data_IF_493798428283
#
_entry.id   IF_493798428283
#
_cell.length_a   1.000
_cell.length_b   1.000
_cell.length_c   1.000
_cell.angle_alpha   90.00
_cell.angle_beta   90.00
_cell.angle_gamma   90.00
#
_symmetry.space_group_name_H-M   'P 1'
#
loop_
_entity.id
_entity.type
_entity.pdbx_description
1 polymer ?
#
# COMPACT_ATOMS: atom_id res chain seq x y z
N UNK A 1 71.29 27.32 -2.85
CA UNK A 1 70.24 28.45 -2.70
C UNK A 1 69.60 27.94 -3.47
N UNK A 2 68.00 27.52 -3.26
CA UNK A 2 66.65 27.67 -3.96
C UNK A 2 66.69 26.43 -5.13
N UNK A 3 65.84 24.92 -4.26
CA UNK A 3 65.15 24.31 -5.34
C UNK A 3 63.31 23.95 -4.67
N UNK A 4 62.94 25.23 -5.32
CA UNK A 4 61.17 24.90 -5.25
C UNK A 4 60.75 23.83 -5.85
N UNK A 5 60.01 22.52 -4.89
CA UNK A 5 58.55 22.97 -4.53
C UNK A 5 57.62 22.41 -5.71
N UNK A 6 56.83 21.30 -5.29
CA UNK A 6 55.96 20.69 -5.48
C UNK A 6 55.56 19.57 -4.80
N UNK A 7 54.75 19.51 -3.58
CA UNK A 7 54.01 18.73 -3.12
C UNK A 7 52.54 18.33 -3.96
N UNK A 8 52.80 17.43 -4.42
CA UNK A 8 51.25 16.86 -4.60
C UNK A 8 50.64 16.09 -4.01
N UNK A 9 49.54 16.80 -3.73
CA UNK A 9 48.17 16.72 -2.87
C UNK A 9 47.54 15.67 -3.62
N UNK A 10 47.54 14.82 -3.33
CA UNK A 10 46.56 13.52 -3.99
C UNK A 10 45.43 13.49 -3.15
N UNK A 11 44.28 14.15 -3.77
CA UNK A 11 42.83 14.57 -3.38
C UNK A 11 42.97 12.68 -3.46
N UNK A 12 42.55 12.09 -2.29
CA UNK A 12 41.48 10.81 -2.25
C UNK A 12 39.96 11.45 -2.51
N UNK A 13 39.49 11.36 -3.65
CA UNK A 13 38.29 11.12 -4.18
C UNK A 13 37.53 10.10 -3.04
N UNK A 14 36.87 10.75 -2.22
CA UNK A 14 35.92 10.11 -1.82
C UNK A 14 34.81 9.59 -2.31
N UNK A 15 34.80 8.24 -2.84
CA UNK A 15 34.14 7.53 -3.69
C UNK A 15 33.02 7.32 -2.73
N UNK A 16 31.90 7.95 -2.77
CA UNK A 16 31.03 7.47 -1.60
C UNK A 16 30.23 6.36 -2.71
N UNK A 17 30.79 4.78 -2.11
CA UNK A 17 29.64 3.90 -2.99
C UNK A 17 28.64 3.64 -2.23
N UNK A 18 27.52 4.20 -2.28
CA UNK A 18 26.06 3.83 -2.30
C UNK A 18 25.60 2.22 -2.40
N UNK A 19 26.27 1.80 -2.35
CA UNK A 19 26.17 0.53 -2.84
C UNK A 19 26.31 -0.45 -1.74
N UNK A 20 24.86 -0.55 -0.89
CA UNK A 20 25.23 -1.81 -0.12
C UNK A 20 24.81 -3.00 -0.36
N UNK A 21 26.28 -3.70 -0.12
CA UNK A 21 26.72 -5.05 -0.60
C UNK A 21 25.80 -5.92 -0.38
N UNK A 22 25.06 -7.18 -1.20
CA UNK A 22 24.37 -8.18 -0.81
C UNK A 22 24.70 -8.67 0.07
N UNK A 23 26.06 -9.01 0.71
CA UNK A 23 26.18 -9.60 1.94
C UNK A 23 25.78 -8.85 3.20
N UNK A 24 25.36 -7.55 2.76
CA UNK A 24 25.17 -6.97 4.20
C UNK A 24 23.48 -7.27 4.56
N UNK A 25 22.57 -7.49 3.61
CA UNK A 25 21.51 -7.83 3.97
C UNK A 25 21.11 -9.16 4.97
N UNK A 26 22.17 -9.80 4.93
CA UNK A 26 22.06 -10.83 6.06
C UNK A 26 22.50 -10.55 7.54
N UNK A 27 22.87 -9.30 7.67
CA UNK A 27 22.69 -8.78 9.17
C UNK A 27 21.46 -7.60 8.85
N UNK A 28 20.52 -7.74 9.06
CA UNK A 28 18.81 -7.41 8.45
C UNK A 28 18.97 -6.11 10.00
N UNK A 29 19.95 -5.95 10.84
CA UNK A 29 20.21 -4.46 11.89
C UNK A 29 20.58 -3.31 10.66
N UNK A 30 21.67 -3.83 9.73
CA UNK A 30 22.34 -2.87 9.45
C UNK A 30 21.13 -1.99 8.34
N UNK A 31 20.30 -3.16 7.73
CA UNK A 31 19.88 -2.47 7.11
C UNK A 31 18.40 -1.82 7.19
N UNK A 32 17.64 -2.00 8.37
CA UNK A 32 16.84 -1.78 8.82
C UNK A 32 17.12 -0.16 9.94
N UNK A 33 18.43 0.10 9.97
CA UNK A 33 19.59 1.18 11.08
C UNK A 33 20.35 2.49 9.96
N UNK A 34 20.07 1.54 8.72
CA UNK A 34 20.64 2.84 7.81
C UNK A 34 19.66 3.98 7.41
N UNK A 35 18.07 3.26 7.08
CA UNK A 35 17.36 3.93 6.73
C UNK A 35 16.66 5.02 7.45
N UNK A 36 16.04 5.98 6.87
CA UNK A 36 15.14 7.25 7.26
C UNK A 36 14.51 6.63 7.28
N UNK A 37 13.17 6.89 8.61
CA UNK A 37 11.56 6.78 7.68
C UNK A 37 10.86 8.24 8.15
N UNK A 38 10.66 8.81 7.14
CA UNK A 38 9.14 9.65 7.41
C UNK A 38 7.67 9.06 7.39
N UNK A 39 7.36 8.20 6.63
CA UNK A 39 6.12 7.88 7.01
C UNK A 39 6.05 6.46 7.64
N UNK A 40 4.64 5.86 8.13
CA UNK A 40 4.54 4.29 8.20
C UNK A 40 4.56 3.61 7.04
N UNK A 41 4.54 4.10 5.18
CA UNK A 41 4.13 3.95 4.18
C UNK A 41 6.06 3.09 4.05
N UNK A 42 6.90 3.88 4.40
CA UNK A 42 8.66 4.08 4.29
C UNK A 42 8.57 2.57 5.49
N UNK A 43 7.78 2.60 6.54
CA UNK A 43 7.98 1.43 7.34
C UNK A 43 7.81 -0.17 6.52
N UNK A 44 6.60 0.11 5.72
CA UNK A 44 5.87 -1.01 5.45
C UNK A 44 6.86 -1.19 4.69
N UNK A 45 6.95 -0.28 3.55
CA UNK A 45 7.91 -0.16 1.98
C UNK A 45 9.32 -1.13 2.71
N UNK A 46 10.07 -0.99 3.53
CA UNK A 46 11.43 -0.94 4.17
C UNK A 46 11.35 -2.96 4.16
N UNK A 47 10.23 -3.49 5.58
CA UNK A 47 9.52 -4.90 5.52
C UNK A 47 9.36 -5.57 4.28
N UNK A 48 8.55 -5.36 3.73
CA UNK A 48 8.40 -5.90 2.24
C UNK A 48 10.00 -5.79 1.53
N UNK A 49 10.68 -4.73 1.41
CA UNK A 49 11.92 -4.92 0.34
C UNK A 49 12.58 -6.20 1.04
N UNK A 50 13.01 -6.34 2.21
CA UNK A 50 13.40 -6.84 3.09
C UNK A 50 12.93 -8.21 3.24
N UNK A 51 11.91 -8.64 2.79
CA UNK A 51 11.77 -9.75 2.80
C UNK A 51 11.73 -10.46 1.60
N UNK A 52 11.31 -9.58 0.72
CA UNK A 52 11.92 -10.29 -0.52
C UNK A 52 13.17 -10.46 -1.16
N UNK A 53 14.15 -9.29 -0.88
CA UNK A 53 15.63 -9.79 -0.65
C UNK A 53 16.04 -11.00 0.12
N UNK A 54 15.57 -11.40 1.36
CA UNK A 54 15.50 -13.02 2.16
C UNK A 54 14.81 -13.74 1.13
N UNK A 55 13.85 -13.53 0.35
CA UNK A 55 13.25 -15.04 0.24
C UNK A 55 12.09 -15.70 0.88
N UNK A 56 11.59 -14.54 2.03
CA UNK A 56 10.76 -15.17 2.97
C UNK A 56 9.46 -14.27 3.49
N UNK A 57 8.93 -15.12 3.74
CA UNK A 57 7.15 -15.10 4.09
C UNK A 57 7.42 -14.29 5.16
N UNK A 58 6.46 -13.49 5.59
CA UNK A 58 5.66 -12.52 6.69
C UNK A 58 3.95 -12.08 6.79
N UNK A 59 4.01 -12.21 7.79
CA UNK A 59 2.27 -11.61 7.94
C UNK A 59 2.66 -10.48 9.37
N UNK A 60 1.90 -9.56 9.04
CA UNK A 60 1.40 -8.34 9.71
C UNK A 60 1.13 -8.78 11.24
N UNK A 61 0.77 -8.80 11.85
CA UNK A 61 0.29 -9.31 13.63
C UNK A 61 -0.04 -7.66 14.56
N UNK A 62 0.27 -6.41 13.86
CA UNK A 62 -0.35 -5.60 14.31
C UNK A 62 0.14 -4.17 13.29
N UNK A 63 -0.98 -3.26 13.39
CA UNK A 63 -0.55 -2.47 12.48
C UNK A 63 -1.68 -1.53 12.75
N UNK A 64 -1.15 -0.47 13.91
CA UNK A 64 -1.87 0.53 14.54
C UNK A 64 -1.16 2.09 13.60
N UNK A 65 -2.01 3.10 14.46
CA UNK A 65 -1.25 4.39 14.42
C UNK A 65 0.01 4.86 15.29
N UNK A 66 0.68 3.48 15.70
CA UNK A 66 1.62 3.98 16.80
C UNK A 66 2.51 2.77 17.01
N UNK A 67 2.08 1.78 15.89
CA UNK A 67 3.05 0.43 16.55
C UNK A 67 2.56 -0.09 14.78
N UNK A 68 3.75 -0.87 14.44
CA UNK A 68 4.06 -1.75 13.22
C UNK A 68 4.73 -2.99 13.61
N UNK A 69 3.70 -4.36 13.78
CA UNK A 69 4.79 -5.15 14.04
C UNK A 69 4.37 -6.56 13.03
N UNK A 70 5.50 -7.26 12.22
CA UNK A 70 6.02 -8.35 11.41
C UNK A 70 6.16 -9.51 12.04
N UNK A 71 5.75 -10.48 11.90
CA UNK A 71 6.49 -11.94 12.25
C UNK A 71 6.31 -12.91 10.83
N UNK A 72 7.47 -14.05 10.68
CA UNK A 72 6.95 -15.13 9.89
C UNK A 72 6.01 -15.45 9.34
N UNK A 73 6.02 -16.10 8.58
CA UNK A 73 4.07 -16.72 8.51
C UNK A 73 4.93 -18.30 8.86
N UNK A 74 6.37 -18.95 8.96
CA UNK A 74 6.62 -20.27 9.58
C UNK A 74 6.21 -20.15 11.25
N UNK A 75 5.95 -20.81 11.89
CA UNK A 75 5.52 -21.03 12.82
C UNK A 75 6.87 -21.25 13.98
N UNK A 76 7.69 -22.15 13.24
CA UNK A 76 8.96 -22.26 13.82
C UNK A 76 10.27 -21.14 13.52
N UNK A 77 9.90 -20.41 12.70
CA UNK A 77 10.71 -18.71 12.76
C UNK A 77 10.25 -18.24 13.87
N UNK A 78 11.99 -17.78 14.56
CA UNK A 78 11.74 -16.39 15.30
C UNK A 78 11.80 -15.21 14.51
N UNK A 79 11.43 -14.62 13.28
CA UNK A 79 11.65 -13.40 12.86
C UNK A 79 10.90 -12.67 13.13
N UNK A 80 10.84 -11.60 13.49
CA UNK A 80 10.26 -10.19 14.35
C UNK A 80 10.80 -9.11 13.66
N UNK A 81 10.47 -8.11 13.35
CA UNK A 81 10.20 -6.66 13.44
C UNK A 81 8.93 -5.78 14.25
N UNK A 82 9.48 -4.98 14.70
CA UNK A 82 8.98 -4.31 15.37
C UNK A 82 8.81 -2.40 15.32
N UNK A 83 8.09 -1.80 15.15
CA UNK A 83 8.72 -0.82 14.71
C UNK A 83 7.65 0.44 15.83
N UNK A 84 8.14 1.60 16.65
CA UNK A 84 7.18 1.93 17.39
C UNK A 84 7.29 3.82 17.19
N UNK A 85 6.51 4.07 16.80
CA UNK A 85 6.38 5.29 15.84
C UNK A 85 5.38 6.50 16.91
N UNK A 86 4.67 6.06 17.77
CA UNK A 86 4.25 6.64 18.63
C UNK A 86 4.88 8.74 19.06
N UNK A 87 5.87 8.68 18.63
CA UNK A 87 7.20 9.86 18.88
C UNK A 87 7.92 10.24 17.75
N UNK A 88 7.71 9.68 16.59
CA UNK A 88 9.13 9.82 15.60
C UNK A 88 8.62 8.69 14.71
N UNK A 89 9.02 8.53 13.42
CA UNK A 89 9.61 7.70 12.66
C UNK A 89 10.75 7.05 12.71
N UNK A 90 11.18 6.24 13.99
CA UNK A 90 12.63 5.44 14.13
C UNK A 90 12.63 4.38 13.70
N UNK A 91 13.85 3.62 13.68
CA UNK A 91 13.77 2.37 13.28
C UNK A 91 13.54 1.06 14.30
N UNK A 92 13.41 0.15 13.99
CA UNK A 92 12.62 -1.04 14.70
C UNK A 92 13.50 -1.28 15.98
N UNK A 93 12.78 -1.11 16.92
CA UNK A 93 13.00 -1.18 18.39
C UNK A 93 12.86 -2.80 18.82
N UNK A 94 12.92 -3.21 18.14
CA UNK A 94 12.71 -4.96 17.83
C UNK A 94 13.13 -4.97 16.47
N UNK A 95 14.16 -6.33 16.34
CA UNK A 95 14.66 -6.79 15.03
C UNK A 95 15.31 -8.49 15.55
N UNK A 96 14.53 -9.32 15.25
CA UNK A 96 15.35 -10.71 15.29
C UNK A 96 15.32 -11.15 13.91
N UNK A 97 16.12 -11.79 13.04
CA UNK A 97 16.71 -12.16 11.68
C UNK A 97 15.62 -13.71 11.92
N UNK A 98 15.46 -14.01 10.50
CA UNK A 98 14.79 -15.27 10.20
C UNK A 98 15.57 -16.07 10.72
N UNK A 99 14.89 -17.61 11.44
CA UNK A 99 16.07 -19.01 11.54
C UNK A 99 15.52 -19.74 10.77
N UNK A 100 14.46 -19.40 9.97
CA UNK A 100 13.96 -20.68 8.99
C UNK A 100 14.91 -20.67 7.60
N UNK A 101 14.57 -21.41 7.08
CA UNK A 101 15.82 -21.58 6.02
C UNK A 101 15.00 -21.10 4.24
N UNK A 102 15.52 -20.76 3.43
CA UNK A 102 15.24 -20.56 2.05
C UNK A 102 14.21 -21.21 1.46
N UNK A 103 13.86 -22.53 1.59
CA UNK A 103 13.44 -23.15 0.52
C UNK A 103 12.07 -23.94 1.06
N UNK A 104 11.88 -23.38 2.38
CA UNK A 104 11.19 -24.25 3.25
C UNK A 104 9.83 -23.52 3.42
N UNK A 105 9.61 -22.02 3.06
CA UNK A 105 8.64 -21.46 2.64
C UNK A 105 8.13 -21.62 0.92
N UNK A 106 6.80 -22.19 1.28
CA UNK A 106 6.57 -22.14 -0.12
C UNK A 106 6.27 -20.32 -0.66
N UNK A 107 7.05 -20.12 -1.52
CA UNK A 107 6.73 -18.50 -1.72
C UNK A 107 5.41 -18.73 -3.22
N UNK A 108 5.05 -19.39 -3.52
CA UNK A 108 4.09 -19.26 -4.23
C UNK A 108 3.17 -19.16 -3.73
N UNK A 109 2.28 -20.08 -2.44
CA UNK A 109 1.24 -19.75 -1.62
C UNK A 109 1.40 -18.42 -0.76
N UNK A 110 2.70 -18.11 -0.82
CA UNK A 110 2.55 -16.65 0.04
C UNK A 110 2.51 -15.31 -1.13
N UNK A 111 3.18 -15.36 -2.17
CA UNK A 111 2.98 -14.21 -3.21
C UNK A 111 1.30 -14.54 -3.84
N UNK A 112 0.64 -15.52 -3.90
CA UNK A 112 -0.78 -15.79 -3.95
C UNK A 112 -1.76 -15.25 -2.51
N UNK A 113 -1.24 -14.90 -1.27
CA UNK A 113 -1.79 -15.16 -0.50
C UNK A 113 -1.81 -12.82 -0.42
N UNK A 114 -0.40 -12.70 -0.55
CA UNK A 114 -0.45 -11.25 -0.67
C UNK A 114 -0.46 -10.33 -1.79
N UNK A 115 -0.54 -10.87 -3.28
CA UNK A 115 -0.72 -10.75 -4.75
C UNK A 115 -2.72 -10.44 -4.57
N UNK A 116 -3.07 -10.89 -3.34
CA UNK A 116 -4.81 -10.65 -3.58
C UNK A 116 -5.11 -9.74 -2.70
N UNK A 117 -3.52 -8.82 -2.51
CA UNK A 117 -4.32 -7.44 -1.41
C UNK A 117 -4.14 -6.36 -2.52
N UNK A 118 -4.87 -5.63 -2.61
CA UNK A 118 -4.84 -4.64 -3.54
C UNK A 118 -3.83 -3.54 -2.26
N UNK A 119 -3.83 -3.33 -1.39
CA UNK A 119 -2.34 -2.70 -0.74
C UNK A 119 -1.50 -3.07 -1.18
N UNK A 120 -1.24 -4.19 -1.20
CA UNK A 120 0.17 -4.49 -1.61
C UNK A 120 0.39 -4.09 -3.13
N UNK A 121 -0.92 -4.30 -4.31
CA UNK A 121 -0.38 -3.75 -5.13
C UNK A 121 0.09 -2.24 -5.42
N UNK A 122 -0.38 -1.96 -4.38
CA UNK A 122 -0.35 -0.19 -4.58
C UNK A 122 0.76 0.22 -3.82
N UNK A 123 1.62 -0.66 -3.38
CA UNK A 123 2.90 -0.88 -3.20
C UNK A 123 4.45 -0.94 -4.11
N UNK A 124 3.71 -1.65 -5.20
CA UNK A 124 4.78 -2.22 -6.14
C UNK A 124 5.08 -1.00 -6.71
N UNK A 125 6.50 -0.74 -7.08
CA UNK A 125 7.39 0.30 -8.20
C UNK A 125 6.86 0.13 -9.44
N UNK A 126 6.43 -1.19 -9.41
CA UNK A 126 5.62 -1.08 -10.81
C UNK A 126 4.50 -0.87 -10.75
N UNK A 127 3.21 -1.18 -10.35
CA UNK A 127 2.25 -0.22 -10.09
C UNK A 127 2.40 1.30 -10.37
N UNK A 128 3.02 1.62 -9.41
CA UNK A 128 3.08 2.95 -8.99
C UNK A 128 3.63 3.90 -10.24
N UNK A 129 4.83 3.10 -10.66
CA UNK A 129 5.36 3.79 -12.42
C UNK A 129 4.41 3.80 -13.26
N UNK A 130 4.14 3.11 -13.50
CA UNK A 130 2.93 2.40 -14.30
C UNK A 130 1.30 3.69 -14.43
N UNK A 131 1.39 3.94 -13.10
CA UNK A 131 -0.28 5.33 -12.79
C UNK A 131 0.62 6.36 -12.95
N UNK A 132 1.85 7.10 -12.66
CA UNK A 132 2.51 8.16 -13.10
C UNK A 132 2.55 8.39 -14.36
N UNK A 133 3.43 6.84 -15.42
CA UNK A 133 3.47 7.12 -16.77
C UNK A 133 2.07 7.37 -17.48
N UNK A 134 0.75 6.58 -17.07
CA UNK A 134 -0.64 6.72 -17.49
C UNK A 134 -1.52 7.78 -17.17
N UNK A 135 -0.54 8.54 -15.91
CA UNK A 135 -1.84 9.61 -15.24
C UNK A 135 -2.70 8.78 -14.74
N UNK A 136 -4.26 10.21 -14.90
CA UNK A 136 -5.34 9.83 -14.90
C UNK A 136 -6.32 8.83 -15.65
N UNK A 137 -5.45 8.41 -16.66
CA UNK A 137 -6.06 7.31 -17.72
C UNK A 137 -5.53 5.84 -17.32
N UNK A 138 -4.89 5.50 -16.76
CA UNK A 138 -4.12 4.62 -15.66
C UNK A 138 -5.28 3.47 -16.01
N UNK A 139 -6.00 2.38 -16.80
CA UNK A 139 -7.13 1.53 -16.20
C UNK A 139 -6.32 0.67 -15.58
N UNK A 140 -7.21 -0.29 -14.83
CA UNK A 140 -7.34 -1.21 -13.78
C UNK A 140 -7.14 -2.65 -14.60
N UNK A 141 -7.26 -2.49 -15.65
CA UNK A 141 -7.23 -3.69 -16.76
C UNK A 141 -5.59 -3.73 -17.70
N UNK A 142 -5.18 -2.51 -17.78
CA UNK A 142 -3.78 -2.24 -17.97
C UNK A 142 -2.89 -2.47 -17.16
N UNK A 143 -3.21 -1.88 -16.18
CA UNK A 143 -2.22 -2.27 -14.49
C UNK A 143 -1.92 -3.98 -14.64
N UNK A 144 -3.33 -4.74 -14.50
CA UNK A 144 -3.33 -5.82 -14.60
C UNK A 144 -2.37 -7.06 -15.78
N UNK A 145 -2.78 -6.39 -16.40
CA UNK A 145 -1.69 -6.80 -17.80
C UNK A 145 -0.25 -6.83 -17.28
N UNK A 146 0.29 -5.54 -17.22
CA UNK A 146 1.71 -5.41 -16.83
C UNK A 146 1.89 -6.02 -15.82
N UNK A 147 1.24 -5.60 -14.74
CA UNK A 147 1.71 -6.91 -13.54
C UNK A 147 1.67 -8.22 -13.70
N UNK A 148 1.25 -8.31 -14.22
CA UNK A 148 0.58 -10.38 -14.51
C UNK A 148 2.49 -10.51 -16.08
N UNK A 149 2.44 -9.65 -16.89
CA UNK A 149 3.52 -9.72 -17.36
C UNK A 149 5.22 -9.69 -16.76
N UNK A 150 4.72 -9.02 -15.66
CA UNK A 150 5.88 -9.15 -14.70
C UNK A 150 5.61 -10.59 -14.25
N UNK A 151 5.27 -11.49 -13.97
CA UNK A 151 4.73 -12.38 -13.62
C UNK A 151 4.38 -12.74 -11.95
N UNK A 152 2.99 -10.91 -11.54
CA UNK A 152 2.52 -11.47 -10.56
C UNK A 152 0.87 -11.97 -11.01
N UNK A 153 0.71 -12.79 -10.32
CA UNK A 153 -1.02 -13.39 -10.22
C UNK A 153 -1.69 -12.36 -9.50
N UNK A 154 -2.53 -11.72 -10.20
CA UNK A 154 -3.61 -10.65 -9.18
C UNK A 154 -5.10 -11.14 -10.03
N UNK A 155 -5.76 -10.62 -8.93
CA UNK A 155 -7.22 -10.50 -9.66
C UNK A 155 -7.53 -9.01 -10.30
N UNK A 156 -8.41 -8.91 -11.45
CA UNK A 156 -8.62 -7.66 -11.95
C UNK A 156 -9.18 -6.99 -10.99
N UNK A 157 -10.19 -7.20 -9.93
CA UNK A 157 -11.00 -6.57 -8.55
C UNK A 157 -9.28 -6.49 -7.92
N UNK A 158 -8.70 -6.79 -7.42
CA UNK A 158 -6.96 -6.02 -6.87
C UNK A 158 -6.57 -5.09 -7.39
N UNK A 159 -6.63 -5.33 -9.38
CA UNK A 159 -6.29 -4.01 -9.39
C UNK A 159 -6.72 -2.59 -9.54
N UNK A 160 -8.47 -2.81 -9.27
CA UNK A 160 -9.27 -1.75 -9.13
C UNK A 160 -8.98 -1.21 -8.02
N UNK A 161 -8.86 -2.21 -7.09
CA UNK A 161 -9.03 -1.95 -5.44
C UNK A 161 -7.45 -1.16 -5.16
N UNK A 162 -6.50 -1.43 -6.02
CA UNK A 162 -5.49 -0.69 -5.86
C UNK A 162 -5.25 0.99 -6.71
N UNK A 163 -5.49 0.95 -7.90
CA UNK A 163 -5.20 1.51 -8.94
C UNK A 163 -6.59 3.03 -8.27
N UNK A 164 -7.68 2.59 -7.60
CA UNK A 164 -8.33 3.82 -7.13
C UNK A 164 -7.39 4.54 -5.96
N UNK A 165 -7.07 4.05 -4.70
CA UNK A 165 -6.82 4.80 -4.01
C UNK A 165 -5.04 5.20 -4.47
N UNK A 166 -4.64 4.83 -5.40
CA UNK A 166 -2.80 5.12 -5.99
C UNK A 166 -3.38 6.68 -6.88
N UNK A 167 -4.22 6.49 -7.71
CA UNK A 167 -4.50 7.91 -8.31
C UNK A 167 -5.03 9.14 -7.32
N UNK A 168 -5.69 8.76 -6.37
CA UNK A 168 -6.29 9.51 -5.61
C UNK A 168 -4.64 10.25 -4.87
N UNK A 169 -3.49 9.36 -4.21
CA UNK A 169 -2.62 9.68 -3.85
C UNK A 169 -1.57 10.55 -4.30
N UNK A 170 -1.53 10.62 -5.66
CA UNK A 170 -0.72 10.93 -7.00
C UNK A 170 -1.22 12.13 -7.50
N UNK A 171 -2.78 12.06 -7.76
CA UNK A 171 -3.75 13.50 -8.61
C UNK A 171 -4.74 14.22 -8.13
N UNK A 172 -4.78 13.64 -6.72
CA UNK A 172 -6.00 14.08 -5.97
C UNK A 172 -5.18 15.74 -5.09
N UNK A 173 -4.14 15.62 -4.79
CA UNK A 173 -3.61 16.90 -5.01
C UNK A 173 -3.42 17.82 -5.87
N UNK A 174 -3.61 17.78 -6.86
CA UNK A 174 -3.72 18.94 -8.22
C UNK A 174 -5.08 19.22 -7.83
N UNK A 175 -6.22 18.64 -7.68
CA UNK A 175 -7.52 19.34 -7.52
C UNK A 175 -7.43 19.92 -6.28
N UNK A 176 -6.98 20.03 -5.01
CA UNK A 176 -6.82 20.87 -4.17
C UNK A 176 -5.54 22.59 -4.60
N UNK A 177 -4.91 22.15 -5.34
CA UNK A 177 -4.01 23.44 -6.12
C UNK A 177 -4.55 23.97 -6.62
N UNK A 178 -5.50 23.38 -7.78
CA UNK A 178 -6.02 23.83 -8.96
C UNK A 178 -7.28 24.78 -8.17
N UNK A 179 -7.45 24.67 -6.85
CA UNK A 179 -8.60 25.20 -5.88
C UNK A 179 -8.12 26.60 -5.60
N UNK A 180 -6.20 26.55 -5.32
CA UNK A 180 -5.76 27.91 -4.85
C UNK A 180 -5.11 28.50 -6.00
N UNK A 181 -4.81 27.73 -6.66
CA UNK A 181 -4.34 28.45 -7.82
C UNK A 181 -5.65 29.89 -8.70
N UNK A 182 -5.24 30.90 -8.13
CA UNK A 182 -5.59 32.00 -8.43
C UNK A 182 -6.16 32.13 -9.94
N UNK A 183 -7.47 32.64 -9.87
CA UNK A 183 -7.90 32.90 -11.24
C UNK A 183 -7.13 34.47 -11.86
N UNK A 184 -5.98 33.76 -12.52
CA UNK A 184 -5.27 34.84 -13.40
C UNK A 184 -5.03 34.20 -14.69
N UNK A 185 -6.10 33.20 -15.26
CA UNK A 185 -6.27 33.53 -16.63
C UNK A 185 -7.74 34.32 -16.93
N UNK A 186 -7.22 35.82 -17.33
CA UNK A 186 -7.81 36.74 -17.66
C UNK A 186 -9.26 36.52 -18.22
N UNK A 187 -10.60 36.51 -18.06
CA UNK A 187 -11.74 36.66 -18.80
C UNK A 187 -11.74 37.30 -20.16
N UNK A 188 -10.71 37.63 -20.56
CA UNK A 188 -10.58 38.49 -22.33
C UNK A 188 -10.18 37.54 -23.19
N UNK A 189 -9.67 36.06 -23.00
CA UNK A 189 -9.77 34.92 -23.73
C UNK A 189 -11.16 34.19 -24.06
N UNK A 190 -11.77 34.41 -23.08
CA UNK A 190 -13.37 33.40 -23.36
C UNK A 190 -14.17 34.37 -24.36
N UNK A 191 -14.17 35.54 -24.24
CA UNK A 191 -14.95 36.40 -25.39
C UNK A 191 -14.48 36.03 -27.05
N UNK A 192 -13.76 35.31 -27.39
CA UNK A 192 -12.94 35.35 -28.63
C UNK A 192 -13.43 33.73 -29.14
N UNK A 193 -13.87 32.71 -28.14
CA UNK A 193 -14.77 31.76 -28.75
C UNK A 193 -16.29 31.51 -29.09
N UNK A 194 -16.75 32.39 -28.59
CA UNK A 194 -17.91 32.69 -28.63
C UNK A 194 -19.03 32.53 -30.28
N UNK A 195 -18.24 31.78 -31.12
CA UNK A 195 -18.82 31.95 -32.35
C UNK A 195 -19.07 30.54 -33.38
N UNK A 196 -19.45 29.43 -32.17
CA UNK A 196 -20.59 28.17 -32.81
C UNK A 196 -21.58 28.00 -31.87
N UNK A 197 -22.81 28.18 -32.63
CA UNK A 197 -24.50 28.02 -32.56
C UNK A 197 -24.48 26.53 -31.72
N UNK A 198 -24.82 25.85 -30.67
CA UNK A 198 -24.96 24.77 -30.55
C UNK A 198 -26.69 24.61 -31.38
N UNK A 199 -26.66 23.55 -32.34
CA UNK A 199 -28.05 23.11 -33.13
C UNK A 199 -28.90 22.61 -32.08
N UNK A 200 -29.93 23.61 -31.75
CA UNK A 200 -31.40 23.19 -30.43
C UNK A 200 -31.58 21.64 -31.21
N UNK A 201 -30.78 20.76 -30.31
CA UNK A 201 -31.69 19.41 -30.36
C UNK A 201 -33.12 19.31 -29.99
N UNK A 202 -34.19 19.14 -30.51
CA UNK A 202 -35.91 18.78 -29.65
C UNK A 202 -35.65 17.30 -29.02
N UNK A 203 -35.51 17.28 -27.44
CA UNK A 203 -35.84 16.49 -26.91
C UNK A 203 -37.18 16.18 -27.17
N UNK A 204 -37.60 15.00 -27.36
CA UNK A 204 -38.60 14.46 -27.44
C UNK A 204 -38.69 13.78 -26.17
N UNK A 205 -39.95 14.18 -25.62
CA UNK A 205 -40.29 13.99 -24.26
C UNK A 205 -41.16 12.48 -23.83
N UNK A 206 -40.57 11.19 -24.27
CA UNK A 206 -40.80 9.96 -24.05
C UNK A 206 -41.59 10.09 -22.65
N UNK A 207 -42.33 9.65 -22.69
CA UNK A 207 -43.47 9.13 -21.28
C UNK A 207 -43.05 7.85 -20.84
N UNK A 208 -42.35 7.97 -19.81
CA UNK A 208 -41.82 6.74 -19.22
C UNK A 208 -43.30 5.44 -18.79
N UNK A 209 -43.18 4.46 -19.70
CA UNK A 209 -44.23 3.30 -19.10
C UNK A 209 -44.07 2.76 -17.86
N UNK A 210 -45.11 2.78 -17.00
CA UNK A 210 -45.18 2.21 -16.23
C UNK A 210 -45.02 0.74 -15.84
N UNK A 211 -43.62 0.51 -15.35
CA UNK A 211 -43.13 -0.86 -15.21
C UNK A 211 -43.84 -1.44 -14.08
N UNK A 212 -44.93 -2.71 -14.26
CA UNK A 212 -45.41 -3.48 -13.62
C UNK A 212 -45.10 -3.72 -12.02
N UNK A 213 -45.46 -3.06 -11.03
CA UNK A 213 -44.59 -3.39 -9.60
C UNK A 213 -44.77 -5.07 -9.60
N UNK A 214 -43.51 -5.71 -9.34
CA UNK A 214 -43.31 -7.09 -8.87
C UNK A 214 -43.68 -6.95 -7.64
N UNK A 215 -44.85 -7.69 -7.07
CA UNK A 215 -45.41 -7.97 -5.92
C UNK A 215 -44.16 -8.45 -5.04
N UNK A 216 -43.90 -7.51 -4.01
CA UNK A 216 -42.84 -7.71 -2.98
C UNK A 216 -42.80 -9.27 -2.34
N UNK A 217 -41.42 -10.01 -2.86
CA UNK A 217 -41.57 -11.64 -2.19
C UNK A 217 -41.58 -10.68 -0.35
N UNK A 218 -42.30 -11.62 0.23
CA UNK A 218 -42.44 -11.55 1.70
C UNK A 218 -40.81 -11.35 2.30
N UNK A 219 -40.50 -10.27 3.17
CA UNK A 219 -39.31 -10.36 4.14
C UNK A 219 -39.27 -11.51 5.18
N UNK A 220 -38.18 -12.11 4.90
CA UNK A 220 -37.57 -13.13 5.47
C UNK A 220 -37.19 -12.52 6.47
N UNK A 221 -37.91 -13.10 7.87
CA UNK A 221 -36.69 -12.82 8.93
C UNK A 221 -35.53 -13.09 8.68
N UNK A 222 -34.43 -11.89 8.56
CA UNK A 222 -33.27 -12.22 8.91
C UNK A 222 -33.20 -12.43 10.72
N UNK A 223 -33.47 -13.31 10.98
CA UNK A 223 -32.72 -13.96 12.19
C UNK A 223 -31.61 -13.52 12.36
N UNK A 224 -31.20 -12.50 13.15
CA UNK A 224 -30.08 -12.23 13.47
C UNK A 224 -29.87 -13.13 15.16
N UNK A 225 -29.11 -13.74 14.56
CA UNK A 225 -28.57 -14.49 15.73
C UNK A 225 -27.55 -14.07 16.25
N UNK A 226 -27.58 -13.52 16.94
CA UNK A 226 -26.91 -12.86 18.19
C UNK A 226 -26.65 -14.36 18.83
N UNK A 227 -25.25 -14.16 18.22
CA UNK A 227 -24.22 -15.46 19.04
C UNK A 227 -24.23 -15.10 20.65
N UNK A 228 -24.67 -15.82 21.41
CA UNK A 228 -24.91 -16.22 23.05
C UNK A 228 -23.34 -15.68 23.40
N UNK A 229 -22.63 -15.32 23.46
CA UNK A 229 -20.90 -15.66 24.05
C UNK A 229 -21.15 -16.19 25.49
N UNK A 230 -20.80 -17.26 25.33
CA UNK A 230 -20.71 -18.83 26.33
C UNK A 230 -19.43 -18.20 27.19
N UNK A 231 -19.68 -17.85 28.74
CA UNK A 231 -18.87 -17.80 29.40
C UNK A 231 -17.36 -18.81 29.10
N UNK A 232 -16.33 -18.18 29.61
CA UNK A 232 -14.94 -19.15 29.70
C UNK A 232 -14.84 -19.59 30.53
N UNK A 233 -15.03 -19.21 31.91
CA UNK A 233 -15.41 -19.62 33.21
C UNK A 233 -16.13 -20.82 33.57
N UNK A 234 -17.51 -20.93 33.56
CA UNK A 234 -18.17 -21.72 33.81
C UNK A 234 -19.24 -22.38 32.91
N UNK A 235 -19.06 -22.18 31.40
CA UNK A 235 -19.53 -22.03 30.40
C UNK A 235 -20.67 -21.96 29.80
N UNK A 236 -21.38 -21.33 31.13
CA UNK A 236 -23.34 -21.09 30.98
C UNK A 236 -23.19 -19.95 29.84
N UNK A 237 -24.44 -19.62 29.23
CA UNK A 237 -24.85 -18.32 28.29
C UNK A 237 -25.29 -17.39 29.12
N UNK A 238 -25.16 -16.20 28.36
CA UNK A 238 -26.01 -14.97 29.30
C UNK A 238 -25.29 -14.04 29.83
N UNK A 239 -24.19 -14.46 30.34
CA UNK A 239 -23.04 -13.31 31.11
C UNK A 239 -21.48 -13.69 30.55
N UNK A 240 -20.72 -12.58 30.68
CA UNK A 240 -19.17 -12.92 30.37
C UNK A 240 -18.40 -12.86 31.36
N UNK A 241 -16.68 -13.43 31.23
CA UNK A 241 -16.16 -13.71 31.92
C UNK A 241 -16.01 -12.32 33.49
N UNK A 242 -15.95 -11.83 33.13
CA UNK A 242 -16.11 -10.56 34.13
C UNK A 242 -17.20 -10.28 35.27
N UNK A 243 -18.07 -10.70 35.07
CA UNK A 243 -19.25 -10.85 35.66
C UNK A 243 -19.98 -11.95 36.33
N UNK A 244 -19.51 -13.31 35.63
CA UNK A 244 -19.38 -14.67 36.42
C UNK A 244 -19.20 -14.62 38.02
N UNK A 245 -20.09 -15.18 38.81
CA UNK A 245 -20.03 -15.69 39.64
C UNK A 245 -19.23 -16.82 40.52
N UNK A 246 -18.92 -17.73 39.40
CA UNK A 246 -18.08 -18.64 39.85
C UNK A 246 -16.80 -18.35 40.40
#
# INVERSE_FOLDING_TARGET
MATNGSDGYVGETQESSDGCSPGDWADGRAYFYSRDYASRNDISRSIIEYNENVGRAFRVISSDNRRYKVLCVDSNCSFTVAFAYGRGFEPPHTFVPHTCDATRVDLASYEASRGSKSSYVAFLDSARQFVLDKGRDASPAEMQKKLTAEGRRLTYQTCVDACIPLKAQLFDEDRTQCQFMNPCVTMDEMTRLEKHHPLTVSKKRGRPKKSKRIESQAATEAFKKKRSNKCTTCGNYGHNKRTCKE
#
